data_IF_655876963097
#
_entry.id   IF_655876963097
#
_cell.length_a   1.000
_cell.length_b   1.000
_cell.length_c   1.000
_cell.angle_alpha   90.00
_cell.angle_beta   90.00
_cell.angle_gamma   90.00
#
_symmetry.space_group_name_H-M   'P 1'
#
loop_
_entity.id
_entity.type
_entity.pdbx_description
1 polymer ?
#
# COMPACT_ATOMS: atom_id res chain seq x y z
N UNK A 1 -6.18 -7.25 -7.26
CA UNK A 1 -6.36 -8.53 -7.15
C UNK A 1 -5.41 -9.25 -6.67
N UNK A 2 -4.79 -9.81 -7.94
CA UNK A 2 -3.34 -10.97 -7.54
C UNK A 2 -2.65 -10.28 -6.37
N UNK A 3 -2.03 -9.02 -6.42
CA UNK A 3 -1.28 -8.81 -5.10
C UNK A 3 -2.29 -8.75 -4.05
N UNK A 4 -3.38 -8.32 -3.93
CA UNK A 4 -3.67 -8.47 -2.63
C UNK A 4 -3.97 -9.82 -1.86
N UNK A 5 -4.65 -10.70 -2.90
CA UNK A 5 -4.29 -12.34 -2.65
C UNK A 5 -3.00 -12.79 -2.08
N UNK A 6 -1.82 -12.60 -3.36
CA UNK A 6 -0.66 -12.56 -2.49
C UNK A 6 -0.34 -11.78 -1.13
N UNK A 7 -0.88 -11.08 -0.87
CA UNK A 7 0.00 -10.32 0.18
C UNK A 7 -1.34 -11.46 1.42
N UNK A 8 -2.34 -12.08 1.45
CA UNK A 8 -3.51 -12.70 2.63
C UNK A 8 -2.48 -13.67 2.41
N UNK A 9 -2.32 -14.43 0.94
CA UNK A 9 -1.05 -15.91 1.06
C UNK A 9 -0.48 -15.49 2.10
N UNK A 10 0.50 -14.56 2.05
CA UNK A 10 1.66 -14.30 3.20
C UNK A 10 1.20 -14.08 4.48
N UNK A 11 0.53 -13.03 4.13
CA UNK A 11 0.11 -13.13 6.16
C UNK A 11 -0.58 -14.16 6.75
N UNK A 12 -1.04 -14.90 5.88
CA UNK A 12 -1.56 -15.92 6.38
C UNK A 12 -0.70 -17.44 6.62
N UNK A 13 0.26 -17.44 6.08
CA UNK A 13 1.06 -18.61 5.76
C UNK A 13 1.93 -19.31 6.80
N UNK A 14 2.03 -20.40 7.56
CA UNK A 14 2.36 -20.99 8.24
C UNK A 14 2.90 -22.11 7.66
N UNK A 15 4.17 -22.25 9.16
CA UNK A 15 4.51 -22.34 10.30
C UNK A 15 4.73 -20.86 10.49
N UNK A 16 5.47 -20.16 9.37
CA UNK A 16 6.49 -18.80 9.13
C UNK A 16 5.26 -17.66 8.36
N UNK A 17 4.60 -16.65 9.32
CA UNK A 17 4.07 -15.75 8.06
C UNK A 17 5.10 -14.92 7.62
N UNK A 18 5.31 -14.16 6.50
CA UNK A 18 5.59 -13.59 5.70
C UNK A 18 5.41 -11.96 5.91
N UNK A 19 5.31 -11.50 7.06
CA UNK A 19 4.35 -10.06 7.16
C UNK A 19 5.17 -9.24 5.96
N UNK A 20 6.66 -9.09 5.55
CA UNK A 20 7.16 -7.99 5.00
C UNK A 20 6.53 -7.75 4.01
N UNK A 21 6.95 -9.05 2.76
CA UNK A 21 6.59 -9.47 1.80
C UNK A 21 4.67 -9.17 1.50
N UNK A 22 3.96 -9.36 2.53
CA UNK A 22 2.83 -9.20 2.63
C UNK A 22 2.63 -7.69 2.75
N UNK A 23 3.04 -6.71 2.93
CA UNK A 23 3.18 -5.56 3.18
C UNK A 23 3.20 -4.84 2.06
N UNK A 24 4.55 -5.60 1.40
CA UNK A 24 4.95 -4.78 0.04
C UNK A 24 3.77 -5.61 -0.95
N UNK A 25 3.16 -6.74 -0.90
CA UNK A 25 2.30 -6.83 -1.79
C UNK A 25 0.81 -5.77 -1.85
N UNK A 26 0.98 -5.47 -0.59
CA UNK A 26 -0.23 -4.63 -0.28
C UNK A 26 -0.27 -3.51 -0.96
N UNK A 27 0.73 -2.78 -0.75
CA UNK A 27 1.03 -1.18 -1.54
C UNK A 27 1.24 -1.47 -2.78
N UNK A 28 1.62 -2.56 -3.70
CA UNK A 28 1.79 -3.09 -4.79
C UNK A 28 0.67 -3.30 -5.61
N UNK A 29 -0.42 -3.38 -4.89
CA UNK A 29 -1.87 -3.59 -5.28
C UNK A 29 -2.26 -1.86 -5.71
N UNK A 30 -1.98 -1.14 -4.91
CA UNK A 30 -2.65 -0.03 -5.00
C UNK A 30 -1.56 0.94 -5.79
N UNK A 31 -0.30 0.20 -5.85
CA UNK A 31 0.30 1.01 -7.33
C UNK A 31 -0.09 0.42 -8.41
N UNK A 32 -0.13 -0.75 -8.73
CA UNK A 32 -0.62 -1.63 -9.86
C UNK A 32 -2.23 -0.83 -10.24
N UNK A 33 -3.12 -0.31 -9.30
CA UNK A 33 -4.29 -0.15 -9.83
C UNK A 33 -3.84 1.26 -10.14
N UNK A 34 -3.40 2.03 -9.77
CA UNK A 34 -3.28 3.51 -9.94
C UNK A 34 -2.48 3.80 -11.26
N UNK A 35 -1.35 2.92 -11.58
CA UNK A 35 -0.81 2.89 -12.69
C UNK A 35 -1.98 2.66 -14.28
N UNK A 36 -2.04 1.55 -13.54
CA UNK A 36 -3.70 0.76 -14.60
C UNK A 36 -4.37 2.07 -15.19
N UNK A 37 -5.00 2.94 -14.01
CA UNK A 37 -6.38 4.29 -14.14
C UNK A 37 -5.66 5.11 -15.01
N UNK A 38 -4.14 5.63 -14.77
CA UNK A 38 -3.48 6.91 -14.69
C UNK A 38 -2.24 6.87 -15.71
N UNK A 39 -1.72 5.70 -15.90
CA UNK A 39 -0.14 5.35 -16.36
C UNK A 39 0.83 6.20 -15.35
N UNK A 40 0.38 6.77 -14.32
CA UNK A 40 1.21 7.29 -13.41
C UNK A 40 2.27 6.02 -12.82
N UNK A 41 3.27 6.70 -12.37
CA UNK A 41 4.50 5.23 -11.94
C UNK A 41 4.10 5.66 -10.39
N UNK A 42 3.69 6.84 -10.27
CA UNK A 42 3.67 7.44 -8.42
C UNK A 42 2.18 7.33 -7.90
N UNK A 43 1.98 6.92 -6.91
CA UNK A 43 0.55 7.58 -5.65
C UNK A 43 0.34 8.65 -5.95
N UNK A 44 1.16 9.72 -5.73
CA UNK A 44 1.05 10.90 -6.16
C UNK A 44 1.04 11.32 -6.81
N UNK A 45 1.13 11.33 -7.98
CA UNK A 45 1.16 11.66 -9.44
C UNK A 45 -0.56 10.90 -10.04
N UNK A 46 -0.67 9.86 -9.62
CA UNK A 46 -1.60 9.12 -9.63
C UNK A 46 -3.09 10.19 -9.58
N UNK A 47 -3.08 10.21 -8.46
CA UNK A 47 -4.08 10.71 -7.30
C UNK A 47 -4.06 12.31 -8.03
N UNK A 48 -3.25 13.17 -8.39
CA UNK A 48 -3.21 14.50 -9.03
C UNK A 48 -3.78 14.42 -10.35
N UNK A 49 -3.18 13.21 -11.11
CA UNK A 49 -4.17 12.88 -12.47
C UNK A 49 -5.85 12.85 -11.96
N UNK A 50 -6.23 11.65 -11.39
CA UNK A 50 -7.35 11.42 -10.93
C UNK A 50 -8.42 12.66 -10.76
N UNK A 51 -7.46 13.61 -10.68
CA UNK A 51 -7.96 15.20 -9.90
C UNK A 51 -8.41 15.93 -11.37
N UNK A 52 -7.29 15.92 -11.80
CA UNK A 52 -7.38 16.72 -12.93
C UNK A 52 -8.27 15.95 -14.43
N UNK A 53 -8.63 15.07 -14.02
CA UNK A 53 -10.00 13.91 -14.85
C UNK A 53 -11.22 14.49 -14.06
N UNK A 54 -11.43 14.77 -12.84
CA UNK A 54 -12.55 15.57 -12.36
C UNK A 54 -12.79 14.78 -11.16
N UNK A 55 -12.18 13.73 -10.81
CA UNK A 55 -12.24 12.91 -9.82
C UNK A 55 -11.47 13.23 -8.62
N UNK A 56 -12.92 13.87 -7.68
CA UNK A 56 -12.25 14.62 -6.51
C UNK A 56 -11.93 13.77 -5.11
N UNK A 57 -11.26 13.88 -4.80
CA UNK A 57 -10.53 13.10 -3.14
C UNK A 57 -10.77 14.06 -2.19
N UNK A 58 -11.19 13.61 -1.15
CA UNK A 58 -10.85 14.89 -0.10
C UNK A 58 -9.26 14.98 0.65
N UNK A 59 -8.96 16.16 0.54
CA UNK A 59 -7.58 16.61 0.59
C UNK A 59 -6.98 15.71 1.88
N UNK A 60 -8.01 15.85 3.18
CA UNK A 60 -7.34 15.17 4.44
C UNK A 60 -7.03 13.32 4.05
N UNK A 61 -8.37 13.04 2.99
CA UNK A 61 -7.80 11.70 2.79
C UNK A 61 -6.83 11.27 1.69
N UNK A 62 -6.57 12.24 1.01
CA UNK A 62 -5.35 12.12 0.09
C UNK A 62 -4.00 12.31 0.34
N UNK A 63 -4.09 13.28 1.99
CA UNK A 63 -2.82 13.30 2.59
C UNK A 63 -2.40 12.33 3.08
N UNK A 64 -3.81 11.61 3.80
CA UNK A 64 -3.57 9.97 4.65
C UNK A 64 -3.32 8.86 4.14
N UNK A 65 -3.66 8.93 2.49
CA UNK A 65 -2.95 7.93 2.19
C UNK A 65 -1.79 7.86 1.16
N UNK A 66 -1.33 9.31 1.19
CA UNK A 66 0.24 9.87 0.98
C UNK A 66 1.32 9.22 2.24
N UNK A 67 0.36 9.68 2.89
CA UNK A 67 1.24 9.10 4.14
C UNK A 67 1.48 7.67 4.40
N UNK A 68 0.45 6.98 4.14
CA UNK A 68 0.72 5.44 4.67
C UNK A 68 2.05 4.84 3.27
N UNK A 69 2.01 5.70 2.11
CA UNK A 69 2.60 5.05 1.10
C UNK A 69 3.96 5.92 1.55
N UNK A 70 4.37 6.45 2.29
CA UNK A 70 5.45 6.99 2.34
C UNK A 70 6.19 6.16 3.30
N UNK A 71 5.04 5.72 4.31
CA UNK A 71 5.64 4.55 5.42
C UNK A 71 6.06 3.49 4.74
N UNK A 72 5.66 3.34 3.81
CA UNK A 72 6.01 1.69 2.89
C UNK A 72 7.33 1.82 2.02
N UNK A 73 7.78 3.52 2.04
CA UNK A 73 8.63 3.35 0.29
C UNK A 73 9.77 4.60 1.20
N UNK A 74 10.32 4.57 2.61
CA UNK A 74 11.11 5.90 2.85
C UNK A 74 12.11 4.85 2.50
N UNK A 75 13.66 5.14 2.68
CA UNK A 75 14.60 4.84 2.26
C UNK A 75 15.23 4.59 3.57
N UNK A 76 15.01 5.07 4.94
CA UNK A 76 15.63 5.26 6.01
C UNK A 76 14.35 4.51 6.94
N UNK A 77 13.59 4.74 7.15
CA UNK A 77 12.46 4.10 8.19
C UNK A 77 10.82 3.54 7.07
N UNK A 78 11.32 3.74 5.93
CA UNK A 78 9.89 2.92 5.39
C UNK A 78 10.01 0.98 5.15
N UNK A 79 9.35 0.45 4.36
CA UNK A 79 9.43 -0.47 4.88
C UNK A 79 11.03 -1.62 4.04
N UNK A 80 11.35 -1.26 3.36
CA UNK A 80 12.92 -1.88 3.00
C UNK A 80 13.91 -1.57 4.28
N UNK A 81 13.51 -0.64 5.37
CA UNK A 81 14.41 -0.38 6.10
C UNK A 81 14.52 -1.11 7.05
N UNK A 82 13.55 -0.48 7.53
CA UNK A 82 12.62 -1.12 8.48
C UNK A 82 12.40 -2.34 8.77
N UNK A 83 12.47 -3.54 8.39
CA UNK A 83 12.10 -4.75 7.68
C UNK A 83 13.25 -4.90 7.72
N UNK A 84 14.62 -4.27 7.42
CA UNK A 84 15.97 -5.57 7.62
C UNK A 84 15.95 -5.61 8.73
N UNK A 85 16.34 -6.91 8.81
CA UNK A 85 16.38 -7.70 10.37
C UNK A 85 17.91 -7.29 10.51
N UNK A 86 18.23 -6.54 11.09
CA UNK A 86 19.87 -6.73 11.12
C UNK A 86 20.06 -5.90 12.83
N UNK A 87 20.69 -5.97 13.99
CA UNK A 87 21.06 -5.78 14.79
C UNK A 87 19.94 -5.28 15.72
N UNK A 88 18.75 -5.37 15.98
CA UNK A 88 17.51 -5.05 16.32
C UNK A 88 16.77 -4.10 15.60
N UNK A 89 17.14 -4.18 14.64
CA UNK A 89 16.01 -3.64 13.64
C UNK A 89 14.80 -3.80 13.71
N UNK A 90 13.85 -2.57 13.32
CA UNK A 90 12.35 -3.37 13.60
C UNK A 90 12.16 -4.19 12.49
N UNK A 91 11.48 -5.22 12.78
CA UNK A 91 10.83 -6.05 11.68
C UNK A 91 9.00 -6.21 12.43
N UNK A 92 8.41 -5.91 11.14
CA UNK A 92 7.02 -5.92 11.01
C UNK A 92 6.44 -6.69 11.69
N UNK A 93 5.31 -6.96 12.63
CA UNK A 93 4.52 -8.05 13.02
C UNK A 93 3.35 -8.26 12.37
N UNK A 94 2.53 -9.26 12.66
CA UNK A 94 0.99 -9.56 12.24
C UNK A 94 -0.13 -8.13 12.58
N UNK A 95 0.53 -7.10 13.03
CA UNK A 95 -0.06 -6.23 13.23
C UNK A 95 -0.13 -4.83 12.14
N UNK A 96 1.06 -4.57 11.81
CA UNK A 96 1.17 -4.35 10.80
C UNK A 96 0.65 -4.71 9.21
N UNK A 97 1.03 -5.75 9.19
CA UNK A 97 0.62 -6.49 8.14
C UNK A 97 -0.17 -6.20 7.84
N UNK A 98 -1.13 -6.64 9.08
CA UNK A 98 -3.14 -6.90 8.60
C UNK A 98 -3.33 -5.78 9.16
N UNK A 99 -2.51 -4.42 9.38
CA UNK A 99 -3.32 -3.27 8.87
C UNK A 99 -2.94 -2.66 7.45
N UNK A 100 -1.84 -2.95 6.69
CA UNK A 100 -1.93 -2.42 5.72
C UNK A 100 -2.41 -3.31 4.59
N UNK A 101 -2.88 -4.45 4.97
CA UNK A 101 -3.74 -5.43 4.07
C UNK A 101 -5.16 -4.79 3.56
N UNK A 102 -5.69 -4.70 5.14
CA UNK A 102 -7.06 -3.79 5.05
C UNK A 102 -6.96 -2.38 4.84
N UNK A 103 -5.97 -1.50 4.98
CA UNK A 103 -6.05 -0.21 4.67
C UNK A 103 -6.15 0.02 2.91
N UNK A 104 -5.12 -0.86 2.36
CA UNK A 104 -5.17 -1.19 1.20
C UNK A 104 -5.93 -1.36 0.27
N UNK A 105 -7.09 -2.71 0.78
CA UNK A 105 -7.98 -3.08 0.26
C UNK A 105 -9.29 -2.02 0.31
N UNK A 106 -9.64 -1.17 1.42
CA UNK A 106 -9.93 -0.38 1.49
C UNK A 106 -9.92 0.62 0.86
N UNK A 107 -8.59 1.40 0.60
CA UNK A 107 -8.59 2.27 0.09
C UNK A 107 -8.80 2.26 -1.87
N UNK A 108 -7.82 0.61 -2.13
CA UNK A 108 -8.42 0.33 -3.27
C UNK A 108 -10.07 0.03 -3.60
N UNK A 109 -11.02 -0.31 -2.85
CA UNK A 109 -12.48 -0.38 -2.86
C UNK A 109 -13.03 1.24 -3.16
N UNK A 110 -12.75 2.22 -2.38
CA UNK A 110 -12.50 3.37 -2.54
C UNK A 110 -12.64 4.37 -3.72
N UNK A 111 -11.20 3.75 -4.46
CA UNK A 111 -11.13 4.68 -5.30
C UNK A 111 -11.82 4.19 -6.47
N UNK A 112 -12.29 2.63 -6.66
CA UNK A 112 -12.67 1.92 -7.43
C UNK A 112 -14.10 2.35 -7.53
N UNK A 113 -14.82 3.05 -6.34
CA UNK A 113 -16.12 3.73 -6.57
C UNK A 113 -16.09 5.22 -7.11
N UNK A 114 -15.08 5.62 -6.75
CA UNK A 114 -14.68 7.16 -7.27
C UNK A 114 -14.76 7.06 -8.71
N UNK A 115 -14.22 6.32 -8.88
CA UNK A 115 -13.56 6.24 -10.67
C UNK A 115 -14.80 5.99 -11.50
N UNK A 116 -15.91 4.55 -11.00
CA UNK A 116 -16.49 4.07 -11.43
C UNK A 116 -17.86 5.08 -12.29
#
# INVERSE_FOLDING_TARGET
KIHLNRALELYAQRPTADYRNSIKESISAVEAFCREKTDENSLGKALNRLEANGIIIPKLLKVAFDKLYAYTNQPDTGIRHALMDSDGAYTPASEEALFMLVSCSAFLNYLCRKIR
#
